data_IF_381131197029
#
_entry.id   IF_381131197029
#
_cell.length_a   1.000
_cell.length_b   1.000
_cell.length_c   1.000
_cell.angle_alpha   90.00
_cell.angle_beta   90.00
_cell.angle_gamma   90.00
#
_symmetry.space_group_name_H-M   'P 1'
#
loop_
_entity.id
_entity.type
_entity.pdbx_description
1 polymer ?
#
# COMPACT_ATOMS: atom_id res chain seq x y z
N UNK A 1 -50.78 -31.95 -12.16
CA UNK A 1 -50.20 -33.34 -11.53
C UNK A 1 -48.73 -33.20 -11.41
N UNK A 2 -48.94 -33.82 -10.03
CA UNK A 2 -47.38 -34.03 -9.47
C UNK A 2 -46.58 -34.37 -9.56
N UNK A 3 -45.51 -34.33 -9.79
CA UNK A 3 -44.42 -35.37 -10.17
C UNK A 3 -43.66 -36.23 -9.45
N UNK A 4 -43.45 -37.49 -9.26
CA UNK A 4 -43.41 -38.35 -8.45
C UNK A 4 -41.50 -38.07 -7.49
N UNK A 5 -41.52 -38.11 -6.56
CA UNK A 5 -40.30 -38.14 -5.24
C UNK A 5 -39.44 -39.16 -6.09
N UNK A 6 -38.03 -38.23 -5.85
CA UNK A 6 -36.78 -40.37 -6.59
C UNK A 6 -36.72 -40.72 -4.75
N UNK A 7 -36.44 -42.24 -5.08
CA UNK A 7 -36.24 -42.78 -4.06
C UNK A 7 -35.02 -43.13 -3.23
N UNK A 8 -34.94 -43.12 -2.34
CA UNK A 8 -33.72 -43.23 -1.17
C UNK A 8 -32.55 -44.34 -1.73
N UNK A 9 -31.49 -43.98 -1.93
CA UNK A 9 -30.26 -45.24 -2.48
C UNK A 9 -29.78 -45.93 -0.82
N UNK A 10 -29.46 -46.54 -1.14
CA UNK A 10 -29.03 -47.73 0.07
C UNK A 10 -27.71 -47.78 -0.15
N UNK A 11 -26.86 -48.11 0.87
CA UNK A 11 -25.31 -48.22 0.99
C UNK A 11 -24.45 -49.23 0.22
N UNK A 12 -24.77 -49.94 -0.17
CA UNK A 12 -24.40 -51.22 -0.95
C UNK A 12 -23.68 -51.17 -2.34
N UNK A 13 -23.51 -50.34 -2.82
CA UNK A 13 -23.06 -50.03 -4.40
C UNK A 13 -21.78 -48.90 -4.12
N UNK A 14 -21.13 -48.98 -3.02
CA UNK A 14 -19.54 -48.80 -3.46
C UNK A 14 -18.78 -50.02 -3.28
N UNK A 15 -18.05 -50.02 -5.22
CA UNK A 15 -16.75 -51.12 -5.21
C UNK A 15 -15.91 -51.10 -4.20
N UNK A 16 -15.20 -51.63 -3.97
CA UNK A 16 -14.09 -52.07 -3.07
C UNK A 16 -12.82 -51.21 -3.67
N UNK A 17 -12.04 -50.32 -3.13
CA UNK A 17 -10.82 -49.57 -3.87
C UNK A 17 -9.78 -50.42 -4.04
N UNK A 18 -9.39 -50.57 -5.13
CA UNK A 18 -8.24 -51.54 -5.80
C UNK A 18 -6.55 -50.58 -5.26
N UNK A 19 -6.06 -51.75 -4.81
CA UNK A 19 -4.56 -51.48 -4.40
C UNK A 19 -3.92 -51.75 -6.04
N UNK A 20 -3.06 -50.64 -5.94
CA UNK A 20 -1.98 -50.03 -6.60
C UNK A 20 -0.99 -50.76 -6.25
N UNK A 21 -0.86 -52.10 -6.99
CA UNK A 21 0.55 -52.41 -7.05
C UNK A 21 2.15 -51.44 -7.53
N UNK A 22 3.14 -51.75 -7.25
CA UNK A 22 4.14 -50.85 -7.28
C UNK A 22 4.42 -51.19 -9.21
N UNK A 23 4.66 -49.62 -9.66
CA UNK A 23 5.31 -50.17 -10.98
C UNK A 23 6.88 -50.23 -10.95
N UNK A 24 6.87 -50.80 -11.81
CA UNK A 24 8.68 -51.76 -11.96
C UNK A 24 9.05 -50.48 -12.77
N UNK A 25 10.45 -49.67 -12.42
CA UNK A 25 11.13 -48.56 -12.54
C UNK A 25 11.86 -49.35 -14.06
N UNK A 26 11.30 -48.64 -15.69
CA UNK A 26 12.00 -48.84 -16.48
C UNK A 26 13.89 -48.32 -16.73
N UNK A 27 14.63 -49.53 -16.38
CA UNK A 27 16.09 -49.59 -16.87
C UNK A 27 16.19 -49.13 -18.22
N UNK A 28 17.75 -48.55 -19.08
CA UNK A 28 17.87 -48.66 -20.28
C UNK A 28 17.90 -49.66 -20.67
N UNK A 29 17.04 -50.09 -21.89
CA UNK A 29 17.71 -51.38 -22.61
C UNK A 29 19.14 -51.40 -23.50
N UNK A 30 19.38 -52.56 -22.85
CA UNK A 30 20.68 -53.13 -23.45
C UNK A 30 20.42 -53.87 -24.80
N UNK A 31 20.88 -53.42 -25.96
CA UNK A 31 21.64 -53.97 -26.91
C UNK A 31 22.59 -54.50 -27.01
N UNK A 32 22.54 -56.22 -27.36
CA UNK A 32 24.06 -56.96 -27.44
C UNK A 32 24.93 -56.55 -28.72
N UNK A 33 26.13 -55.79 -29.13
CA UNK A 33 27.04 -55.92 -30.33
C UNK A 33 27.87 -55.02 -29.72
N UNK A 34 29.26 -55.40 -29.38
CA UNK A 34 29.88 -54.86 -28.80
C UNK A 34 31.00 -54.03 -29.42
N UNK A 35 31.47 -53.02 -29.19
CA UNK A 35 33.22 -52.16 -29.00
C UNK A 35 33.40 -51.71 -27.27
N UNK A 36 34.77 -52.17 -26.95
CA UNK A 36 35.06 -51.83 -25.55
C UNK A 36 35.48 -50.59 -25.66
N UNK A 37 35.56 -49.62 -25.52
CA UNK A 37 36.03 -48.34 -25.43
C UNK A 37 36.96 -47.72 -23.77
N UNK A 38 37.78 -48.38 -23.35
CA UNK A 38 38.28 -47.58 -22.12
C UNK A 38 38.28 -46.03 -21.67
N UNK A 39 38.18 -45.93 -20.44
CA UNK A 39 38.19 -44.93 -19.61
C UNK A 39 37.33 -43.09 -20.04
N UNK A 40 36.42 -43.42 -19.82
CA UNK A 40 35.80 -42.09 -19.66
C UNK A 40 34.83 -41.99 -18.36
N UNK A 41 35.13 -41.09 -17.81
CA UNK A 41 34.16 -41.27 -16.42
C UNK A 41 32.97 -40.20 -17.00
N UNK A 42 31.41 -40.35 -16.95
CA UNK A 42 30.73 -38.97 -17.21
C UNK A 42 31.09 -38.47 -16.87
N UNK A 43 31.54 -36.74 -17.15
CA UNK A 43 31.28 -35.28 -16.78
C UNK A 43 29.74 -35.06 -16.35
N UNK A 44 29.22 -34.62 -15.14
CA UNK A 44 27.94 -34.09 -14.81
C UNK A 44 27.90 -33.38 -15.79
N UNK A 45 26.71 -33.44 -16.87
CA UNK A 45 26.49 -32.22 -17.82
C UNK A 45 26.11 -31.31 -17.01
N UNK A 46 27.05 -30.31 -17.26
CA UNK A 46 26.94 -28.78 -16.93
C UNK A 46 25.71 -28.12 -16.79
N UNK A 47 24.69 -27.84 -16.03
CA UNK A 47 23.53 -27.19 -16.27
C UNK A 47 24.19 -26.05 -15.81
N UNK A 48 23.41 -24.56 -16.15
CA UNK A 48 23.84 -23.21 -16.52
C UNK A 48 24.48 -23.29 -15.13
N UNK A 49 24.80 -22.37 -14.57
CA UNK A 49 25.37 -22.17 -13.12
C UNK A 49 24.71 -20.92 -12.38
N UNK A 50 23.97 -21.05 -12.06
CA UNK A 50 23.10 -20.63 -11.05
C UNK A 50 23.79 -19.19 -10.04
N UNK A 51 25.00 -19.15 -10.82
CA UNK A 51 25.97 -17.96 -10.12
C UNK A 51 25.69 -17.00 -11.65
N UNK A 52 25.50 -17.50 -12.67
CA UNK A 52 25.64 -16.20 -14.06
C UNK A 52 23.80 -15.48 -13.85
N UNK A 53 22.80 -16.67 -13.43
CA UNK A 53 21.91 -15.95 -13.40
C UNK A 53 21.71 -15.49 -12.24
N UNK A 54 22.05 -15.60 -10.90
CA UNK A 54 22.12 -14.92 -10.08
C UNK A 54 22.59 -13.36 -10.06
N UNK A 55 23.99 -13.35 -10.88
CA UNK A 55 24.77 -12.27 -11.09
C UNK A 55 24.06 -11.19 -12.18
N UNK A 56 23.17 -11.91 -13.06
CA UNK A 56 22.06 -11.25 -13.94
C UNK A 56 20.88 -10.16 -13.37
N UNK A 57 20.22 -11.30 -12.61
CA UNK A 57 19.29 -10.37 -11.60
C UNK A 57 19.95 -9.73 -10.79
N UNK A 58 20.96 -9.44 -9.65
CA UNK A 58 21.42 -8.53 -9.33
C UNK A 58 22.21 -7.56 -9.63
N UNK A 59 22.81 -7.35 -10.93
CA UNK A 59 23.16 -6.46 -11.61
C UNK A 59 21.62 -5.33 -12.24
N UNK A 60 20.37 -6.44 -12.50
CA UNK A 60 19.31 -5.56 -12.69
C UNK A 60 18.43 -5.05 -11.61
N UNK A 61 18.64 -5.78 -10.44
CA UNK A 61 18.29 -5.23 -8.99
C UNK A 61 18.94 -3.57 -8.61
N UNK A 62 20.52 -3.69 -9.29
CA UNK A 62 20.84 -1.88 -8.65
C UNK A 62 20.90 -1.48 -7.08
N UNK A 63 21.11 -2.75 -6.25
CA UNK A 63 21.05 -2.27 -4.82
C UNK A 63 23.13 -1.57 -4.76
N UNK A 64 23.26 -0.43 -4.61
CA UNK A 64 24.52 0.13 -4.30
C UNK A 64 23.84 0.64 -3.39
N UNK A 65 25.18 0.23 -2.24
CA UNK A 65 26.59 0.48 -2.26
C UNK A 65 27.19 -1.32 -2.59
N UNK A 66 26.96 -2.10 -2.12
CA UNK A 66 27.51 -3.58 -2.28
C UNK A 66 27.89 -4.41 -3.31
N UNK A 67 26.75 -4.51 -4.34
CA UNK A 67 27.02 -4.52 -6.01
C UNK A 67 28.58 -4.37 -6.51
N UNK A 68 29.21 -3.23 -6.11
CA UNK A 68 30.81 -2.52 -6.62
C UNK A 68 31.77 -3.76 -6.25
N UNK A 69 31.40 -3.92 -4.75
CA UNK A 69 32.52 -4.89 -4.30
C UNK A 69 32.20 -6.32 -4.76
N UNK A 70 31.20 -6.90 -4.61
CA UNK A 70 31.36 -8.31 -5.34
C UNK A 70 31.42 -8.16 -6.64
N UNK A 71 31.32 -7.50 -8.00
CA UNK A 71 31.37 -7.17 -8.55
C UNK A 71 33.14 -7.35 -9.09
N UNK A 72 33.94 -6.64 -8.41
CA UNK A 72 35.55 -7.43 -8.28
C UNK A 72 35.65 -8.39 -8.39
N UNK A 73 35.14 -8.96 -6.73
CA UNK A 73 35.77 -10.21 -6.82
C UNK A 73 35.36 -11.23 -7.50
N UNK A 74 33.68 -11.46 -8.57
CA UNK A 74 33.59 -12.22 -9.11
C UNK A 74 34.62 -12.09 -10.41
N UNK A 75 35.58 -10.80 -11.01
CA UNK A 75 35.73 -10.74 -11.98
C UNK A 75 37.47 -12.38 -11.96
N UNK A 76 38.06 -11.92 -10.61
CA UNK A 76 39.18 -12.70 -10.08
C UNK A 76 39.00 -14.05 -10.35
N UNK A 77 37.53 -14.46 -10.46
CA UNK A 77 37.11 -15.95 -10.64
C UNK A 77 37.01 -17.00 -11.98
N UNK A 78 36.93 -16.10 -12.68
CA UNK A 78 37.48 -16.35 -14.51
C UNK A 78 38.55 -16.66 -15.40
N UNK A 79 39.55 -16.62 -14.77
CA UNK A 79 40.94 -16.38 -15.18
C UNK A 79 41.22 -17.82 -15.60
N UNK A 80 40.15 -19.04 -15.18
CA UNK A 80 41.13 -20.52 -15.29
C UNK A 80 39.93 -21.70 -15.79
N UNK A 81 38.77 -21.31 -16.38
CA UNK A 81 38.00 -21.92 -16.91
C UNK A 81 37.63 -21.85 -18.49
N UNK A 82 38.59 -22.35 -19.06
CA UNK A 82 38.17 -22.85 -20.62
C UNK A 82 36.68 -23.00 -21.33
N UNK A 83 35.94 -22.64 -20.75
CA UNK A 83 34.46 -22.60 -21.04
C UNK A 83 33.72 -21.48 -21.92
N UNK A 84 32.85 -22.15 -22.65
CA UNK A 84 32.25 -20.60 -23.96
C UNK A 84 30.92 -19.87 -23.12
N UNK A 85 31.04 -18.31 -22.82
CA UNK A 85 30.35 -17.63 -22.04
C UNK A 85 30.83 -15.96 -22.16
N UNK A 86 31.34 -15.84 -22.80
CA UNK A 86 32.27 -14.35 -22.88
C UNK A 86 31.62 -13.49 -23.45
N UNK A 87 30.96 -13.93 -24.55
CA UNK A 87 29.94 -12.96 -24.60
C UNK A 87 29.29 -12.41 -24.05
N UNK A 88 28.15 -13.28 -22.99
CA UNK A 88 27.13 -12.80 -22.33
C UNK A 88 27.45 -11.99 -20.99
N UNK A 89 28.96 -12.00 -20.75
CA UNK A 89 30.00 -11.40 -19.35
C UNK A 89 29.49 -9.74 -20.02
N UNK A 90 30.35 -10.03 -21.50
CA UNK A 90 30.60 -8.45 -21.89
C UNK A 90 29.18 -7.70 -22.44
N UNK A 91 28.31 -8.24 -22.53
CA UNK A 91 26.97 -7.56 -23.00
C UNK A 91 26.88 -7.05 -21.35
N UNK A 92 26.47 -8.13 -20.38
CA UNK A 92 26.20 -7.23 -19.31
C UNK A 92 27.32 -6.04 -18.56
N UNK A 93 28.68 -6.28 -18.64
CA UNK A 93 29.59 -4.78 -18.45
C UNK A 93 29.04 -3.77 -18.99
N UNK A 94 29.09 -3.96 -20.97
CA UNK A 94 28.08 -3.23 -21.36
C UNK A 94 27.14 -2.51 -20.94
N UNK A 95 26.37 -3.32 -21.18
CA UNK A 95 24.87 -2.78 -20.10
C UNK A 95 24.53 -1.87 -19.22
N UNK A 96 25.32 -2.60 -18.10
CA UNK A 96 25.67 -1.62 -16.95
C UNK A 96 26.58 -0.27 -16.90
N UNK A 97 27.79 -0.31 -17.65
CA UNK A 97 28.44 0.97 -18.44
C UNK A 97 27.76 1.98 -19.32
N UNK A 98 26.67 1.40 -19.61
CA UNK A 98 25.63 2.84 -20.42
C UNK A 98 24.70 2.86 -19.35
N UNK A 99 24.61 1.84 -18.96
CA UNK A 99 23.07 2.61 -17.60
C UNK A 99 23.78 3.74 -16.76
N UNK A 100 25.31 3.35 -15.86
CA UNK A 100 25.79 4.47 -15.01
C UNK A 100 26.01 5.55 -16.00
N UNK A 101 26.57 5.60 -17.24
CA UNK A 101 26.92 7.13 -18.00
C UNK A 101 25.74 7.65 -17.78
N UNK A 102 24.53 7.08 -18.37
CA UNK A 102 23.13 8.04 -18.91
C UNK A 102 22.77 7.93 -17.21
N UNK A 103 22.56 7.38 -15.91
CA UNK A 103 22.16 7.91 -15.29
C UNK A 103 23.08 8.88 -14.37
N UNK A 104 24.45 8.43 -14.50
CA UNK A 104 25.13 9.50 -13.66
C UNK A 104 25.49 11.08 -14.68
N UNK A 105 25.20 11.04 -15.82
CA UNK A 105 24.87 12.05 -16.82
C UNK A 105 23.73 12.60 -16.62
N UNK A 106 22.30 12.34 -16.49
CA UNK A 106 21.74 12.47 -15.73
C UNK A 106 21.84 13.72 -14.36
N UNK A 107 22.11 12.57 -13.76
CA UNK A 107 22.53 13.41 -12.31
C UNK A 107 23.36 14.68 -11.87
N UNK A 108 24.25 14.84 -12.77
CA UNK A 108 25.32 15.92 -13.31
C UNK A 108 24.64 16.76 -13.79
N UNK A 109 23.35 16.72 -14.96
CA UNK A 109 22.68 17.42 -15.78
C UNK A 109 22.04 18.01 -14.43
N UNK A 110 20.98 17.39 -13.44
CA UNK A 110 20.60 17.99 -12.70
C UNK A 110 20.91 18.78 -11.59
N UNK A 111 22.05 18.59 -11.31
CA UNK A 111 23.09 19.43 -10.20
C UNK A 111 23.41 20.82 -10.69
N UNK A 112 23.90 20.86 -12.12
CA UNK A 112 24.03 22.00 -12.85
C UNK A 112 22.71 22.65 -13.51
N UNK A 113 21.78 22.36 -13.72
CA UNK A 113 20.39 23.03 -13.95
C UNK A 113 20.11 23.63 -12.62
N UNK A 114 19.79 22.56 -11.33
CA UNK A 114 19.42 23.46 -10.23
C UNK A 114 20.51 24.51 -9.96
N UNK A 115 21.54 24.91 -10.65
CA UNK A 115 22.86 25.93 -9.68
C UNK A 115 22.46 27.18 -10.95
N UNK A 116 21.56 26.89 -11.69
CA UNK A 116 21.49 27.70 -12.96
C UNK A 116 20.11 28.90 -12.85
N UNK A 117 19.17 28.80 -12.11
CA UNK A 117 17.96 29.15 -11.81
C UNK A 117 17.74 30.09 -10.90
N UNK A 118 18.59 31.00 -11.31
CA UNK A 118 17.83 32.57 -10.63
C UNK A 118 16.71 33.17 -10.75
N UNK A 119 15.46 33.43 -10.46
CA UNK A 119 14.65 34.35 -11.02
C UNK A 119 13.96 34.91 -10.24
N UNK A 120 13.88 36.34 -10.34
CA UNK A 120 13.70 37.25 -9.33
C UNK A 120 12.25 37.44 -9.40
N UNK A 121 11.56 37.84 -8.55
CA UNK A 121 10.27 38.83 -8.50
C UNK A 121 9.20 38.28 -7.71
N UNK A 122 7.89 38.52 -7.18
CA UNK A 122 8.25 39.68 -6.88
C UNK A 122 6.66 39.63 -5.73
N UNK A 123 6.82 40.60 -4.44
CA UNK A 123 5.80 40.94 -3.29
C UNK A 123 4.29 40.88 -3.68
N UNK A 124 3.51 40.26 -3.01
CA UNK A 124 2.01 40.54 -2.35
C UNK A 124 2.09 40.00 -0.99
N UNK A 125 2.26 40.57 0.74
CA UNK A 125 1.24 40.87 1.63
C UNK A 125 1.35 39.42 2.71
N UNK A 126 2.16 38.93 3.88
CA UNK A 126 1.37 39.30 5.48
C UNK A 126 1.57 38.00 6.04
N UNK A 127 1.85 37.13 5.86
CA UNK A 127 2.21 35.72 6.76
C UNK A 127 3.91 36.17 7.23
N UNK A 128 3.94 36.39 8.61
CA UNK A 128 5.63 35.94 9.33
C UNK A 128 6.13 34.44 8.36
N UNK A 129 7.06 34.96 7.37
CA UNK A 129 7.74 34.18 6.63
C UNK A 129 9.19 34.22 7.89
N UNK A 130 8.86 33.16 8.52
CA UNK A 130 10.30 32.53 9.35
C UNK A 130 11.51 32.64 8.75
N UNK A 131 12.89 33.63 9.17
CA UNK A 131 13.98 33.52 8.40
C UNK A 131 14.36 32.03 7.48
N UNK A 132 14.70 31.87 6.46
CA UNK A 132 15.07 30.77 5.59
C UNK A 132 16.43 30.19 6.56
N UNK A 133 15.74 28.60 7.11
CA UNK A 133 16.22 27.16 7.98
C UNK A 133 16.15 27.72 9.40
N UNK A 134 15.38 28.54 9.85
CA UNK A 134 14.68 28.40 11.04
C UNK A 134 12.72 27.67 10.98
N UNK A 135 13.37 26.28 11.12
CA UNK A 135 11.92 25.63 11.23
C UNK A 135 10.81 25.69 12.51
N UNK A 136 9.48 25.64 11.71
CA UNK A 136 8.35 26.63 11.95
C UNK A 136 7.64 25.10 13.15
N UNK A 137 6.93 25.12 14.11
CA UNK A 137 6.37 24.23 14.58
C UNK A 137 4.74 23.92 14.23
N UNK A 138 4.54 22.52 13.71
CA UNK A 138 3.34 22.20 12.96
C UNK A 138 1.90 22.96 13.77
N UNK A 139 1.90 23.01 14.89
CA UNK A 139 0.64 23.70 15.52
C UNK A 139 0.67 25.37 15.50
N UNK A 140 1.71 25.80 14.62
CA UNK A 140 1.71 27.09 14.03
C UNK A 140 1.11 27.20 12.65
N UNK A 141 1.41 26.48 12.01
CA UNK A 141 0.82 25.91 10.65
C UNK A 141 -0.13 26.35 10.02
N UNK A 142 -0.55 27.15 9.01
CA UNK A 142 -1.85 27.21 8.99
C UNK A 142 -2.92 26.46 7.96
N UNK A 143 -3.44 26.02 7.86
CA UNK A 143 -4.68 24.70 6.94
C UNK A 143 -4.01 25.22 5.61
N UNK A 144 -3.90 23.53 4.93
CA UNK A 144 -3.39 23.72 3.43
C UNK A 144 -1.85 23.72 3.27
N UNK A 145 -1.23 24.20 4.25
CA UNK A 145 0.13 24.62 4.00
C UNK A 145 1.10 22.88 4.04
N UNK A 146 1.66 23.51 2.77
CA UNK A 146 2.68 22.30 2.58
C UNK A 146 4.21 22.23 3.09
N UNK A 147 5.00 20.99 3.77
CA UNK A 147 6.31 21.46 4.35
C UNK A 147 7.05 20.17 4.22
N UNK A 148 8.46 20.20 4.70
CA UNK A 148 9.48 19.59 4.36
C UNK A 148 9.68 18.84 5.68
N UNK A 149 9.93 17.86 6.11
CA UNK A 149 10.67 17.29 7.17
C UNK A 149 12.11 17.23 7.17
N UNK A 150 12.39 18.02 8.31
CA UNK A 150 13.83 18.02 8.71
C UNK A 150 15.03 16.11 8.24
N UNK A 151 15.46 16.49 7.59
CA UNK A 151 16.79 15.20 7.59
C UNK A 151 16.95 14.76 8.40
N UNK A 152 16.98 13.55 8.99
CA UNK A 152 17.78 12.56 10.07
C UNK A 152 17.16 12.99 11.48
N UNK A 153 15.73 13.27 11.44
CA UNK A 153 14.60 13.07 12.25
C UNK A 153 14.18 11.79 12.14
N UNK A 154 13.92 10.89 11.03
CA UNK A 154 13.08 10.00 10.78
C UNK A 154 11.98 9.81 10.66
N UNK A 155 11.35 11.52 10.13
CA UNK A 155 10.04 11.68 10.27
C UNK A 155 9.25 12.19 11.44
N UNK A 156 9.76 12.07 12.55
CA UNK A 156 9.15 12.30 13.76
C UNK A 156 10.22 13.59 14.44
N UNK A 157 9.54 14.97 13.93
CA UNK A 157 9.84 16.53 14.60
C UNK A 157 8.32 17.14 14.11
N UNK A 158 8.00 18.06 15.52
CA UNK A 158 7.40 19.00 15.66
C UNK A 158 7.56 20.00 14.66
N UNK A 159 8.74 19.85 14.47
CA UNK A 159 9.33 21.51 13.74
C UNK A 159 9.94 21.03 12.70
N UNK A 160 9.39 21.95 11.45
CA UNK A 160 9.37 21.79 10.03
C UNK A 160 9.48 22.92 9.20
N UNK A 161 9.28 22.53 7.78
CA UNK A 161 10.28 23.43 7.09
C UNK A 161 9.36 23.64 6.06
N UNK A 162 8.25 25.19 6.15
CA UNK A 162 7.06 25.13 5.04
C UNK A 162 7.85 25.35 3.41
N UNK A 163 7.19 24.95 2.54
CA UNK A 163 7.62 24.91 1.24
C UNK A 163 6.11 25.59 0.49
N UNK A 164 6.86 25.56 -1.18
CA UNK A 164 5.19 25.58 -1.87
C UNK A 164 4.53 24.68 -2.01
N UNK A 165 3.39 24.33 -1.78
CA UNK A 165 2.52 23.00 -2.42
C UNK A 165 3.05 23.09 -4.04
N UNK A 166 2.84 23.77 -4.90
CA UNK A 166 3.42 23.93 -6.40
C UNK A 166 4.05 22.87 -6.64
N UNK A 167 5.11 22.40 -6.01
CA UNK A 167 6.82 21.70 -5.70
C UNK A 167 6.58 20.38 -4.90
N UNK A 168 7.62 19.96 -4.85
CA UNK A 168 8.02 19.14 -4.25
C UNK A 168 8.03 19.24 -2.63
N UNK A 169 7.22 18.81 -1.58
CA UNK A 169 7.04 18.27 -0.29
C UNK A 169 6.84 17.50 0.25
N UNK A 170 7.11 17.57 1.58
CA UNK A 170 6.75 16.12 1.71
C UNK A 170 5.59 15.86 2.96
N UNK A 171 4.59 17.22 2.79
CA UNK A 171 3.70 16.60 3.63
C UNK A 171 2.26 18.09 3.68
N UNK A 172 1.44 17.65 3.64
CA UNK A 172 0.22 18.88 3.95
C UNK A 172 -0.56 19.24 4.46
N UNK A 173 -0.73 19.79 5.37
CA UNK A 173 -1.66 19.90 6.89
C UNK A 173 -2.81 20.12 6.31
N UNK A 174 -3.97 19.47 6.94
CA UNK A 174 -5.00 19.45 6.36
C UNK A 174 -6.13 19.75 7.66
N UNK A 175 -5.73 19.47 8.49
CA UNK A 175 -6.83 19.23 9.96
C UNK A 175 -6.09 19.29 11.14
N UNK A 176 -6.91 19.82 12.28
CA UNK A 176 -6.45 20.50 13.92
C UNK A 176 -7.26 20.30 14.18
N UNK A 177 -7.53 19.37 15.54
CA UNK A 177 -8.52 19.11 16.68
C UNK A 177 -8.19 18.84 18.08
N UNK A 178 -8.84 19.26 19.28
CA UNK A 178 -8.25 19.44 20.38
C UNK A 178 -8.45 18.13 21.29
N UNK A 179 -7.45 17.62 22.00
CA UNK A 179 -7.83 16.55 22.83
C UNK A 179 -8.54 16.99 23.92
N UNK A 180 -9.43 15.95 24.77
CA UNK A 180 -9.90 16.33 26.10
C UNK A 180 -10.09 15.47 26.90
N UNK A 181 -9.73 15.50 27.94
CA UNK A 181 -9.75 14.61 29.15
C UNK A 181 -7.96 15.05 29.70
N UNK A 182 -7.86 13.76 30.50
CA UNK A 182 -6.35 13.81 31.08
C UNK A 182 -5.29 12.98 30.28
N UNK A 183 -4.41 13.21 30.34
CA UNK A 183 -3.08 12.92 28.92
C UNK A 183 -3.18 11.46 29.23
N UNK A 184 -3.58 10.64 28.20
CA UNK A 184 -3.65 8.69 28.23
C UNK A 184 -2.83 8.40 28.25
N UNK A 185 -1.41 9.03 28.21
CA UNK A 185 -0.12 8.09 27.71
C UNK A 185 0.55 8.10 26.28
N UNK A 186 1.98 7.79 26.02
CA UNK A 186 2.17 8.45 24.87
C UNK A 186 1.42 7.53 23.76
N UNK A 187 1.59 5.69 24.15
CA UNK A 187 1.38 4.99 23.43
C UNK A 187 -0.27 5.52 22.84
N UNK A 188 -1.24 5.56 23.88
CA UNK A 188 -2.83 5.82 23.73
C UNK A 188 -3.26 7.01 23.18
N UNK A 189 -2.02 7.91 23.27
CA UNK A 189 -2.52 9.46 22.72
C UNK A 189 -2.24 9.28 21.18
N UNK A 190 -0.63 8.32 20.67
CA UNK A 190 -0.44 7.89 19.11
C UNK A 190 -1.46 7.73 18.90
N UNK A 191 -2.20 6.12 19.67
CA UNK A 191 -3.02 5.67 18.97
C UNK A 191 -4.31 6.48 18.61
N UNK A 192 -4.81 6.94 19.57
CA UNK A 192 -6.43 7.84 19.15
C UNK A 192 -6.08 8.64 18.61
N UNK A 193 -5.21 9.64 18.40
CA UNK A 193 -4.61 10.81 17.35
C UNK A 193 -4.66 10.13 16.28
N UNK A 194 -4.12 8.87 15.83
CA UNK A 194 -4.52 8.49 14.50
C UNK A 194 -5.66 8.17 13.73
N UNK A 195 -6.24 7.33 15.17
CA UNK A 195 -8.02 7.50 14.44
C UNK A 195 -8.84 8.23 14.06
N UNK A 196 -8.23 10.03 15.01
CA UNK A 196 -9.25 11.12 14.96
C UNK A 196 -8.31 11.38 13.47
N UNK A 197 -7.16 11.31 13.46
CA UNK A 197 -7.00 12.33 11.60
C UNK A 197 -7.49 11.36 10.67
N UNK A 198 -7.93 10.19 10.83
CA UNK A 198 -8.31 9.12 9.83
C UNK A 198 -9.74 9.75 10.17
N UNK A 199 -10.61 9.68 10.74
CA UNK A 199 -12.00 10.89 10.95
C UNK A 199 -12.13 11.62 10.19
N UNK A 200 -11.08 12.78 11.04
CA UNK A 200 -10.96 13.76 10.13
C UNK A 200 -10.98 13.79 8.62
N UNK A 201 -9.66 13.29 8.43
CA UNK A 201 -9.25 12.97 6.67
C UNK A 201 -10.87 12.42 5.81
N UNK A 202 -11.63 11.51 6.23
CA UNK A 202 -12.47 11.21 5.96
C UNK A 202 -13.79 12.23 6.21
N UNK A 203 -13.95 13.31 6.79
CA UNK A 203 -14.63 14.42 6.87
C UNK A 203 -14.58 14.95 5.97
N UNK A 204 -13.35 15.76 5.73
CA UNK A 204 -12.20 16.97 5.44
C UNK A 204 -12.10 16.74 3.97
N UNK A 205 -11.23 15.68 3.40
CA UNK A 205 -10.82 15.35 2.38
C UNK A 205 -12.27 14.76 1.64
N UNK A 206 -12.40 15.12 0.27
CA UNK A 206 -13.04 14.57 -0.85
C UNK A 206 -12.82 13.26 -0.97
N UNK A 207 -11.76 12.52 -1.04
CA UNK A 207 -11.40 11.18 -1.39
C UNK A 207 -9.83 10.70 -0.68
N UNK A 208 -10.38 10.74 0.81
CA UNK A 208 -8.63 9.99 1.46
C UNK A 208 -8.90 8.41 0.96
N UNK A 209 -9.34 7.75 0.40
CA UNK A 209 -9.11 6.47 -0.15
C UNK A 209 -8.21 6.65 -1.47
N UNK A 210 -8.56 7.85 -2.32
CA UNK A 210 -7.36 7.93 -2.99
C UNK A 210 -6.07 8.21 -3.01
N UNK A 211 -5.84 8.58 -1.68
CA UNK A 211 -4.78 8.79 -1.44
C UNK A 211 -3.61 7.61 -1.55
N UNK A 212 -3.95 6.65 -1.17
CA UNK A 212 -2.87 5.43 -1.44
C UNK A 212 -2.32 5.30 -3.08
N UNK A 213 -3.32 5.39 -3.50
CA UNK A 213 -2.89 5.54 -5.76
C UNK A 213 -1.83 6.95 -5.78
N UNK A 214 -2.12 7.76 -5.18
CA UNK A 214 -0.47 8.54 -4.86
C UNK A 214 0.32 8.56 -4.15
N UNK A 215 0.89 7.32 -3.84
CA UNK A 215 1.45 7.13 -2.51
C UNK A 215 1.74 7.88 -1.74
N UNK A 216 0.53 8.43 -1.10
CA UNK A 216 0.33 9.38 -0.28
C UNK A 216 -1.00 8.35 1.46
N UNK A 217 -0.64 8.82 2.27
CA UNK A 217 -1.16 8.45 3.47
C UNK A 217 -1.26 9.33 4.84
N UNK A 218 -1.86 8.82 5.76
CA UNK A 218 -2.72 10.15 6.60
C UNK A 218 -1.71 10.16 7.87
N UNK A 219 -1.16 11.36 8.57
CA UNK A 219 0.37 11.66 9.14
C UNK A 219 -0.61 11.99 10.51
N UNK A 220 -0.46 11.52 11.52
CA UNK A 220 -0.62 12.02 12.40
C UNK A 220 0.30 12.96 13.19
N UNK A 221 0.15 14.02 13.80
CA UNK A 221 0.51 14.65 15.27
C UNK A 221 0.21 14.84 16.41
N UNK A 222 0.75 14.20 17.65
CA UNK A 222 0.09 13.98 18.35
C UNK A 222 0.91 14.65 19.86
N UNK A 223 0.19 15.71 20.56
CA UNK A 223 0.50 16.13 21.76
C UNK A 223 1.29 15.35 22.47
N UNK A 224 2.26 15.81 23.39
CA UNK A 224 3.24 15.59 24.78
C UNK A 224 2.28 15.99 26.05
N UNK A 225 2.83 14.81 27.01
CA UNK A 225 2.90 15.46 28.20
C UNK A 225 2.60 16.76 28.14
N UNK A 226 3.54 17.59 27.89
CA UNK A 226 3.54 18.80 28.41
C UNK A 226 2.98 19.76 28.29
N UNK A 227 1.64 19.39 27.08
CA UNK A 227 0.65 20.25 26.82
C UNK A 227 -0.50 20.20 27.28
N UNK A 228 -0.46 19.14 28.66
CA UNK A 228 -1.69 18.91 29.48
C UNK A 228 -1.65 19.67 31.06
N UNK A 229 -0.44 20.23 31.25
CA UNK A 229 -0.16 21.65 32.48
C UNK A 229 -1.55 22.92 32.63
N UNK A 230 -1.23 23.30 33.37
CA UNK A 230 -2.34 24.16 34.02
C UNK A 230 -3.08 24.96 33.24
N UNK A 231 -4.16 24.55 32.49
CA UNK A 231 -4.02 25.80 31.09
C UNK A 231 -3.88 25.03 29.95
N UNK A 232 -2.94 23.98 29.57
CA UNK A 232 -2.95 23.51 28.59
C UNK A 232 -3.85 23.10 27.86
N UNK A 233 -3.96 22.80 26.13
CA UNK A 233 -4.72 22.65 25.36
C UNK A 233 -4.13 22.29 24.34
N UNK A 234 -4.34 20.17 24.58
CA UNK A 234 -3.60 19.73 23.75
C UNK A 234 -4.03 19.69 22.21
N UNK A 235 -3.57 19.60 21.08
CA UNK A 235 -4.04 19.81 19.70
C UNK A 235 -3.15 18.63 18.93
N UNK A 236 -4.06 17.66 18.23
CA UNK A 236 -3.58 16.87 17.24
C UNK A 236 -3.80 17.69 15.67
N UNK A 237 -2.51 17.59 14.88
CA UNK A 237 -1.95 18.16 13.75
C UNK A 237 -2.18 16.96 12.85
N UNK A 238 -3.35 16.49 10.99
CA UNK A 238 -3.11 15.94 10.62
C UNK A 238 -2.44 16.22 9.44
N UNK A 239 -1.80 15.79 8.67
CA UNK A 239 -1.43 15.68 7.33
C UNK A 239 -1.33 14.67 6.37
N UNK A 240 -1.25 14.70 5.31
CA UNK A 240 -1.24 13.88 3.92
C UNK A 240 0.09 13.86 3.60
N UNK A 241 0.99 12.82 4.07
CA UNK A 241 1.86 12.52 4.15
C UNK A 241 2.81 11.38 2.77
N UNK A 242 3.80 11.88 1.94
CA UNK A 242 4.53 10.87 1.28
C UNK A 242 4.48 9.48 1.88
N UNK A 243 4.57 8.01 0.97
CA UNK A 243 4.79 6.88 1.84
C UNK A 243 6.22 7.27 2.18
N UNK A 244 6.86 6.00 3.07
CA UNK A 244 7.96 5.96 3.42
C UNK A 244 8.69 7.57 3.64
N UNK A 245 8.16 8.05 4.43
CA UNK A 245 8.69 9.62 4.42
C UNK A 245 10.10 10.45 3.77
N UNK A 246 9.94 9.70 2.64
CA UNK A 246 11.00 10.28 1.59
C UNK A 246 10.81 10.61 0.08
N UNK A 247 9.66 10.12 0.00
CA UNK A 247 9.02 10.07 -1.79
C UNK A 247 8.61 11.77 -1.43
N UNK A 248 8.84 12.68 -2.21
CA UNK A 248 8.57 14.01 -2.27
C UNK A 248 6.63 14.22 -3.25
N UNK A 249 5.87 14.18 -2.62
CA UNK A 249 4.62 14.76 -2.85
C UNK A 249 5.14 16.11 -3.85
N UNK A 250 3.35 16.22 -4.60
CA UNK A 250 3.74 17.16 -5.89
C UNK A 250 2.32 17.49 -6.28
N UNK A 251 1.75 19.23 -5.92
CA UNK A 251 0.84 19.82 -6.12
C UNK A 251 0.14 20.12 -4.68
N UNK A 252 -1.46 20.53 -4.88
CA UNK A 252 -2.20 20.57 -3.92
C UNK A 252 -2.96 19.39 -3.86
N UNK A 253 -2.73 18.43 -2.72
CA UNK A 253 -3.40 16.93 -2.00
C UNK A 253 -4.74 17.16 -1.43
N UNK A 254 -5.23 18.24 -0.98
CA UNK A 254 -6.57 18.73 -0.75
C UNK A 254 -7.43 18.98 -2.22
N UNK A 255 -7.65 18.56 -3.35
CA UNK A 255 -8.25 18.90 -4.37
C UNK A 255 -9.85 19.09 -4.05
N UNK A 256 -9.99 20.48 -4.71
CA UNK A 256 -11.09 21.20 -4.31
C UNK A 256 -12.19 20.57 -4.70
N UNK A 257 -13.70 20.20 -4.52
CA UNK A 257 -14.63 19.37 -5.17
C UNK A 257 -14.79 19.85 -6.38
N UNK A 258 -15.19 20.98 -7.04
CA UNK A 258 -15.10 21.27 -8.47
C UNK A 258 -14.01 20.40 -9.36
N UNK A 259 -13.02 19.47 -8.71
CA UNK A 259 -12.48 18.85 -9.58
C UNK A 259 -12.72 17.46 -9.97
N UNK A 260 -14.34 17.54 -9.37
CA UNK A 260 -15.33 15.67 -8.88
C UNK A 260 -16.28 16.03 -9.81
N UNK A 261 -16.43 15.32 -10.94
CA UNK A 261 -18.04 14.79 -11.43
C UNK A 261 -19.04 14.64 -10.35
N UNK A 262 -20.27 15.25 -10.71
CA UNK A 262 -21.74 14.80 -9.49
C UNK A 262 -21.67 13.24 -9.64
N UNK A 263 -20.99 12.74 -10.42
CA UNK A 263 -21.15 10.89 -10.53
C UNK A 263 -19.97 10.53 -9.39
N UNK A 264 -18.70 11.08 -9.54
CA UNK A 264 -17.75 10.97 -8.43
C UNK A 264 -18.38 11.03 -7.37
N UNK A 265 -18.53 12.01 -6.59
CA UNK A 265 -19.08 12.78 -5.96
C UNK A 265 -20.22 12.07 -5.02
N UNK A 266 -20.78 11.45 -5.77
CA UNK A 266 -21.92 10.43 -5.47
C UNK A 266 -21.60 9.40 -4.85
N UNK A 267 -20.64 8.52 -5.81
CA UNK A 267 -19.96 7.52 -5.44
C UNK A 267 -19.22 7.67 -4.17
N UNK A 268 -18.53 8.31 -4.06
CA UNK A 268 -17.46 9.02 -3.06
C UNK A 268 -18.69 8.76 -1.54
N UNK A 269 -19.89 9.75 -1.73
CA UNK A 269 -20.50 9.82 -0.30
C UNK A 269 -21.51 8.62 -0.06
N UNK A 270 -21.46 7.67 -1.37
CA UNK A 270 -21.94 6.33 -0.87
C UNK A 270 -21.17 5.11 -0.22
N UNK A 271 -19.48 5.23 -1.08
CA UNK A 271 -18.72 4.09 0.08
C UNK A 271 -18.32 5.04 0.93
N UNK A 272 -17.73 6.08 2.12
CA UNK A 272 -17.59 6.81 2.81
C UNK A 272 -17.79 6.20 4.09
N UNK A 273 -18.66 5.60 4.43
CA UNK A 273 -19.30 5.63 5.44
C UNK A 273 -18.65 3.96 6.35
N UNK A 274 -18.71 3.37 5.26
CA UNK A 274 -17.68 1.79 5.38
C UNK A 274 -16.11 2.34 5.01
N UNK A 275 -15.55 2.64 4.54
CA UNK A 275 -14.13 3.25 3.90
C UNK A 275 -13.80 3.72 5.57
N UNK A 276 -14.46 4.59 6.00
CA UNK A 276 -13.56 5.29 7.39
C UNK A 276 -13.82 4.11 8.06
N UNK A 277 -14.67 3.41 8.43
CA UNK A 277 -15.16 2.45 9.66
C UNK A 277 -14.25 1.10 8.92
N UNK A 278 -13.76 0.73 8.06
CA UNK A 278 -12.75 -0.14 7.91
C UNK A 278 -11.39 0.54 8.17
N UNK A 279 -11.18 1.62 7.70
CA UNK A 279 -9.96 1.98 8.00
C UNK A 279 -9.70 2.05 9.87
N UNK A 280 -10.33 2.63 10.25
CA UNK A 280 -9.94 2.64 12.03
C UNK A 280 -10.39 1.09 12.42
N UNK A 281 -10.84 0.01 11.66
CA UNK A 281 -11.13 -1.33 11.91
C UNK A 281 -9.61 -1.70 11.94
N UNK A 282 -9.19 -1.63 10.77
CA UNK A 282 -8.06 -1.88 10.47
C UNK A 282 -6.90 -1.54 11.26
N UNK A 283 -6.40 0.06 12.13
CA UNK A 283 -5.68 0.64 12.77
C UNK A 283 -5.75 0.34 13.63
N UNK A 284 -7.22 0.03 14.50
CA UNK A 284 -7.19 -0.81 16.10
C UNK A 284 -6.01 -1.76 16.66
N UNK A 285 -5.69 -1.44 17.46
CA UNK A 285 -4.30 -2.14 18.31
C UNK A 285 -4.89 -3.29 18.70
N UNK A 286 -4.65 -5.01 18.63
CA UNK A 286 -4.65 -5.75 19.28
C UNK A 286 -4.86 -6.11 20.53
N UNK A 287 -3.88 -4.68 21.60
CA UNK A 287 -4.39 -4.59 22.53
C UNK A 287 -5.38 -3.42 23.02
N UNK A 288 -6.10 -3.08 22.25
CA UNK A 288 -7.25 -2.08 22.63
C UNK A 288 -8.17 -2.70 21.37
N UNK A 289 -8.49 -4.42 21.47
CA UNK A 289 -9.62 -4.79 20.58
C UNK A 289 -11.25 -4.72 20.92
N UNK A 290 -11.20 -4.55 22.50
CA UNK A 290 -12.49 -4.12 23.15
C UNK A 290 -12.84 -2.83 22.45
N UNK A 291 -12.63 -2.27 22.27
CA UNK A 291 -13.34 -0.85 21.81
C UNK A 291 -13.47 -0.83 20.35
N UNK A 292 -12.58 -1.81 19.57
CA UNK A 292 -12.98 -1.82 18.11
C UNK A 292 -14.33 -2.90 17.99
N UNK A 293 -14.55 -3.49 18.79
CA UNK A 293 -15.98 -4.25 18.45
C UNK A 293 -17.28 -3.64 18.46
N UNK A 294 -17.14 -2.26 19.36
CA UNK A 294 -18.34 -1.23 18.66
C UNK A 294 -17.91 -0.46 17.24
N UNK A 295 -17.04 -0.48 16.94
CA UNK A 295 -16.40 0.29 15.50
C UNK A 295 -16.98 -0.93 14.10
N UNK A 296 -16.81 -2.17 14.88
CA UNK A 296 -16.79 -3.70 13.90
C UNK A 296 -18.33 -3.96 13.28
N UNK A 297 -19.22 -3.41 14.99
CA UNK A 297 -20.27 -3.31 14.36
C UNK A 297 -20.99 -2.22 13.77
N UNK A 298 -20.25 -0.96 14.08
CA UNK A 298 -20.45 -0.44 13.06
C UNK A 298 -20.84 -0.37 11.60
N UNK A 299 -19.11 -0.78 11.22
CA UNK A 299 -19.06 -1.43 9.95
C UNK A 299 -20.23 -2.18 9.40
N UNK A 300 -20.46 -3.62 10.14
CA UNK A 300 -21.16 -4.86 9.76
C UNK A 300 -22.94 -3.92 9.66
N UNK A 301 -23.35 -2.87 10.19
CA UNK A 301 -24.60 -1.93 9.91
C UNK A 301 -24.07 -0.99 8.60
N UNK A 302 -23.32 -0.18 8.55
CA UNK A 302 -22.89 0.26 7.28
C UNK A 302 -22.51 -0.63 6.06
N UNK A 303 -22.38 -1.49 6.04
CA UNK A 303 -22.09 -2.47 4.65
C UNK A 303 -23.55 -3.13 4.36
N UNK A 304 -24.49 -2.85 5.68
CA UNK A 304 -25.98 -3.54 5.12
C UNK A 304 -26.63 -2.19 4.64
N UNK A 305 -26.33 -1.31 4.80
CA UNK A 305 -26.90 0.52 4.32
C UNK A 305 -26.61 0.19 2.74
N UNK A 306 -24.99 0.03 2.80
CA UNK A 306 -24.30 0.51 1.43
C UNK A 306 -25.15 -0.76 0.21
N UNK A 307 -25.39 -1.96 0.53
CA UNK A 307 -25.35 -2.97 0.19
C UNK A 307 -26.72 -2.65 -0.50
N UNK A 308 -27.72 -1.79 0.21
CA UNK A 308 -29.10 -1.19 -0.27
C UNK A 308 -29.28 0.26 -0.71
N UNK A 309 -28.44 0.75 -0.73
CA UNK A 309 -28.28 1.93 -1.87
C UNK A 309 -27.75 1.75 -2.70
N UNK A 310 -26.49 0.89 -3.03
CA UNK A 310 -25.64 0.39 -4.24
C UNK A 310 -27.01 -0.38 -5.18
N UNK A 311 -27.24 -1.51 -4.26
CA UNK A 311 -28.18 -2.18 -5.05
C UNK A 311 -29.64 -1.41 -5.86
N UNK A 312 -29.99 0.43 -5.01
CA UNK A 312 -31.03 0.71 -4.85
C UNK A 312 -31.36 1.64 -6.25
N UNK A 313 -32.78 2.06 -6.98
CA UNK A 313 -32.75 2.68 -8.23
C UNK A 313 -32.10 4.27 -7.90
N UNK A 314 -31.48 4.88 -6.66
CA UNK A 314 -31.09 5.88 -6.73
C UNK A 314 -29.36 5.71 -7.73
N UNK A 315 -29.08 4.95 -7.16
CA UNK A 315 -27.74 4.47 -7.11
C UNK A 315 -27.18 4.33 -8.59
N UNK A 316 -28.56 3.42 -9.48
CA UNK A 316 -28.35 3.17 -10.58
C UNK A 316 -28.51 4.15 -11.45
N UNK A 317 -29.37 4.90 -11.35
CA UNK A 317 -29.77 6.15 -12.16
C UNK A 317 -28.38 7.23 -12.30
N UNK A 318 -27.64 7.44 -10.97
CA UNK A 318 -26.74 8.51 -10.43
C UNK A 318 -25.33 8.34 -10.08
N UNK A 319 -25.02 6.71 -10.22
CA UNK A 319 -23.63 6.56 -10.17
C UNK A 319 -23.74 5.38 -10.95
N UNK A 320 -24.33 4.06 -11.05
CA UNK A 320 -23.96 3.34 -11.79
C UNK A 320 -24.93 3.28 -12.91
N UNK A 321 -24.73 3.95 -13.57
CA UNK A 321 -25.37 4.24 -15.27
C UNK A 321 -25.22 3.07 -16.14
N UNK A 322 -24.07 2.76 -16.71
CA UNK A 322 -23.43 1.77 -17.35
C UNK A 322 -23.63 0.45 -17.27
N UNK A 323 -23.82 -0.64 -18.23
CA UNK A 323 -24.34 -1.73 -17.34
C UNK A 323 -22.97 -2.46 -16.90
N UNK A 324 -21.85 -2.23 -17.26
CA UNK A 324 -20.21 -2.38 -16.42
C UNK A 324 -20.67 -2.36 -14.66
N UNK A 325 -20.89 -0.70 -14.90
CA UNK A 325 -20.84 -0.22 -13.43
C UNK A 325 -22.09 -0.78 -12.92
N UNK A 326 -23.46 -1.51 -13.52
CA UNK A 326 -24.28 -2.19 -12.58
C UNK A 326 -24.16 -3.53 -12.32
N UNK A 327 -23.15 -4.11 -13.00
CA UNK A 327 -22.59 -4.93 -12.22
C UNK A 327 -21.46 -4.93 -11.63
N UNK A 328 -20.43 -4.06 -11.60
CA UNK A 328 -19.79 -3.95 -10.35
C UNK A 328 -20.52 -3.03 -9.04
N UNK A 329 -21.72 -2.97 -9.35
CA UNK A 329 -22.51 -2.57 -7.79
C UNK A 329 -23.11 -3.57 -7.56
N UNK A 330 -23.24 -5.06 -8.16
CA UNK A 330 -23.80 -6.35 -7.48
C UNK A 330 -22.75 -6.96 -7.26
N UNK A 331 -21.30 -6.69 -7.65
CA UNK A 331 -20.26 -7.46 -6.93
C UNK A 331 -20.19 -6.93 -5.65
N UNK A 332 -19.78 -5.23 -6.02
CA UNK A 332 -19.73 -4.95 -4.64
C UNK A 332 -20.59 -5.33 -3.01
N UNK A 333 -22.11 -4.70 -3.61
CA UNK A 333 -22.99 -5.46 -3.13
C UNK A 333 -22.79 -7.00 -2.34
N UNK A 334 -22.01 -7.86 -3.08
CA UNK A 334 -21.78 -9.23 -2.73
C UNK A 334 -20.70 -9.24 -1.82
N UNK A 335 -20.10 -8.30 -1.59
CA UNK A 335 -18.58 -8.12 -1.03
C UNK A 335 -18.82 -7.05 0.42
N UNK A 336 -19.79 -6.54 0.09
CA UNK A 336 -20.64 -6.36 1.69
C UNK A 336 -21.11 -6.86 2.68
N UNK A 337 -21.99 -8.00 1.68
CA UNK A 337 -22.34 -9.08 2.29
C UNK A 337 -21.63 -9.81 3.13
N UNK A 338 -20.54 -10.19 2.45
CA UNK A 338 -19.43 -10.66 2.90
C UNK A 338 -18.59 -10.61 4.36
N UNK A 339 -18.29 -9.04 4.28
CA UNK A 339 -17.88 -8.19 5.05
C UNK A 339 -18.48 -7.97 6.34
N UNK A 340 -20.15 -7.64 5.93
CA UNK A 340 -20.97 -7.54 7.37
C UNK A 340 -20.84 -9.02 8.18
N UNK A 341 -20.24 -10.35 7.78
CA UNK A 341 -20.29 -11.52 8.64
C UNK A 341 -19.31 -11.25 8.97
N UNK A 342 -17.82 -11.02 8.53
CA UNK A 342 -16.33 -10.48 9.04
C UNK A 342 -16.60 -9.97 10.34
N UNK A 343 -17.25 -8.95 10.06
CA UNK A 343 -17.54 -7.80 11.19
C UNK A 343 -18.04 -7.92 12.07
N UNK A 344 -18.90 -8.96 11.95
CA UNK A 344 -19.91 -8.97 13.07
C UNK A 344 -19.34 -10.49 13.96
N UNK A 345 -18.22 -10.87 13.43
CA UNK A 345 -17.36 -12.37 14.04
C UNK A 345 -16.60 -11.10 14.87
N UNK A 346 -15.81 -10.22 14.03
CA UNK A 346 -14.95 -9.51 15.16
C UNK A 346 -15.39 -8.92 16.02
N UNK A 347 -16.82 -8.14 16.09
CA UNK A 347 -17.35 -7.44 17.07
C UNK A 347 -17.97 -8.28 17.97
N UNK A 348 -18.14 -9.55 18.11
CA UNK A 348 -17.90 -10.45 19.15
C UNK A 348 -16.71 -11.34 19.69
N UNK A 349 -15.89 -10.67 19.26
CA UNK A 349 -14.28 -11.18 19.75
C UNK A 349 -14.29 -11.02 21.25
N UNK A 350 -13.67 -12.18 21.94
CA UNK A 350 -13.91 -12.18 23.48
C UNK A 350 -12.30 -12.35 23.78
N UNK A 351 -11.34 -12.45 23.08
CA UNK A 351 -9.83 -12.00 23.12
C UNK A 351 -9.07 -10.80 22.24
N UNK A 352 -7.78 -10.67 22.62
CA UNK A 352 -6.86 -10.03 21.57
C UNK A 352 -6.75 -11.15 20.06
N UNK A 353 -6.56 -12.36 20.89
CA UNK A 353 -6.54 -13.05 19.44
C UNK A 353 -7.66 -13.56 19.11
N UNK A 354 -8.91 -13.74 19.27
CA UNK A 354 -9.64 -13.59 18.50
C UNK A 354 -10.15 -12.49 17.22
N UNK A 355 -9.95 -11.52 18.34
CA UNK A 355 -9.39 -10.40 17.35
C UNK A 355 -8.70 -9.98 16.17
N UNK A 356 -7.39 -10.45 16.56
CA UNK A 356 -6.28 -10.59 15.09
C UNK A 356 -6.97 -11.56 14.07
N UNK A 357 -7.34 -12.81 14.86
CA UNK A 357 -7.73 -13.64 13.95
C UNK A 357 -8.84 -13.14 13.12
N UNK A 358 -9.93 -12.77 13.53
CA UNK A 358 -11.26 -11.88 12.73
C UNK A 358 -10.86 -11.12 11.83
N UNK A 359 -10.04 -10.04 12.09
CA UNK A 359 -9.43 -8.77 11.62
C UNK A 359 -8.83 -9.45 10.23
N UNK A 360 -7.92 -10.63 10.32
CA UNK A 360 -7.67 -11.08 9.12
C UNK A 360 -7.98 -12.14 8.24
N UNK A 361 -10.04 -12.31 8.50
CA UNK A 361 -10.95 -12.93 7.63
C UNK A 361 -11.46 -11.37 6.82
N UNK A 362 -11.58 -10.45 7.70
CA UNK A 362 -11.80 -9.18 6.85
C UNK A 362 -10.64 -8.66 6.10
N UNK A 363 -9.59 -8.53 6.65
CA UNK A 363 -8.47 -8.21 5.27
C UNK A 363 -8.00 -8.90 4.03
N UNK A 364 -8.40 -10.45 4.48
CA UNK A 364 -8.21 -11.41 3.23
C UNK A 364 -9.37 -11.12 2.19
N UNK A 365 -10.34 -10.93 2.75
CA UNK A 365 -11.52 -10.82 1.77
C UNK A 365 -11.97 -10.35 0.93
N UNK A 366 -11.16 -9.42 0.42
CA UNK A 366 -10.74 -8.53 -1.09
C UNK A 366 -11.79 -7.60 -1.26
N UNK A 367 -12.50 -6.50 -0.32
CA UNK A 367 -13.08 -5.67 -0.61
C UNK A 367 -12.43 -4.82 -1.48
N UNK A 368 -11.89 -4.16 -1.01
CA UNK A 368 -10.74 -2.71 -1.60
C UNK A 368 -10.66 -2.90 -2.95
N UNK A 369 -10.44 -4.52 -3.57
CA UNK A 369 -10.57 -4.69 -5.27
C UNK A 369 -11.60 -4.10 -6.07
N UNK A 370 -13.11 -4.32 -5.63
CA UNK A 370 -14.51 -3.36 -6.15
C UNK A 370 -14.45 -2.51 -6.44
N UNK A 371 -13.98 -1.78 -5.10
CA UNK A 371 -14.48 -0.14 -4.67
C UNK A 371 -13.02 0.02 -5.95
N UNK A 372 -11.85 -0.01 -6.04
CA UNK A 372 -10.84 0.23 -6.83
C UNK A 372 -11.64 0.24 -8.15
N UNK A 373 -11.85 -1.13 -8.54
CA UNK A 373 -11.95 -1.21 -10.07
C UNK A 373 -13.36 -0.08 -10.51
N UNK A 374 -14.44 -0.23 -9.86
CA UNK A 374 -15.78 1.00 -9.52
C UNK A 374 -14.83 2.71 -9.94
N UNK A 375 -13.83 3.08 -8.53
CA UNK A 375 -13.03 4.25 -9.11
C UNK A 375 -12.64 4.30 -10.19
N UNK A 376 -11.79 3.71 -10.68
CA UNK A 376 -11.88 3.54 -12.45
C UNK A 376 -12.45 4.00 -13.28
N UNK A 377 -13.28 3.18 -13.18
CA UNK A 377 -14.76 2.90 -14.36
C UNK A 377 -15.30 3.79 -14.22
N UNK A 378 -15.26 5.11 -12.98
CA UNK A 378 -15.71 6.63 -12.96
C UNK A 378 -14.87 7.85 -13.01
N UNK A 379 -13.21 7.38 -13.54
CA UNK A 379 -12.43 8.36 -13.83
C UNK A 379 -12.15 8.30 -12.52
N UNK A 380 -11.88 7.95 -11.22
CA UNK A 380 -11.63 8.83 -9.96
C UNK A 380 -10.13 7.99 -9.93
N UNK A 381 -9.67 7.06 -10.35
CA UNK A 381 -8.28 6.58 -11.11
C UNK A 381 -7.23 7.39 -11.82
N UNK A 382 -6.54 8.18 -11.33
CA UNK A 382 -5.15 8.74 -11.97
C UNK A 382 -4.72 9.80 -10.92
#
# INVERSE_FOLDING_TARGET
>A
MPTPAPAPITPEDVPPPQQQAPQPVQGPLVYPWGYQVPGMEPEPMSGWSGMAIAAFVLGVLGVFPLGMIFGVVALAGIGRARKRGKGLAIAGVILSSVWTVAVGGLVLLMVVFASSVSVSGGSSSGSAVAPPGAGIPIDQLPMGTCFDVPEGTGGSTDVVNVVSCSGQHDRQLFARDSVSGPYPGPDADQFQSTLDCDRLAYADLVDPVGLEAQNALIWSYYPDESQWGDGGTPEISCAIAGFGGSSPLTGDLEPDKSHFTAQQLAFLDLVRPTAVLRAEVNDIDPLDWAQGRAVAAQLAAADRAETQLVTGPSATRTVFTGRFQQQAALELAQDDRVEVSDAQVLARSASPQDWTAALKLLQDDGVPSDVLTIRVNIGLGE
#
